data_IF_250560126136
#
_entry.id   IF_250560126136
#
_cell.length_a   1.000
_cell.length_b   1.000
_cell.length_c   1.000
_cell.angle_alpha   90.00
_cell.angle_beta   90.00
_cell.angle_gamma   90.00
#
_symmetry.space_group_name_H-M   'P 1'
#
loop_
_entity.id
_entity.type
_entity.pdbx_description
1 polymer ?
#
# COMPACT_ATOMS: atom_id res chain seq x y z
N UNK A 1 11.95 23.77 -1.24
CA UNK A 1 10.80 23.16 -0.43
C UNK A 1 10.80 21.81 -0.85
N UNK A 2 11.55 20.63 -0.02
CA UNK A 2 11.48 19.37 0.06
C UNK A 2 9.97 18.92 -0.68
N UNK A 3 10.06 18.10 -1.38
CA UNK A 3 8.74 17.48 -2.16
C UNK A 3 8.46 16.38 -1.07
N UNK A 4 7.93 16.41 0.34
CA UNK A 4 7.64 15.10 0.49
C UNK A 4 6.06 14.39 -0.27
N UNK A 5 6.40 13.05 -0.73
CA UNK A 5 6.00 12.27 -1.28
C UNK A 5 4.50 12.03 -0.45
N UNK A 6 3.06 12.92 -1.65
CA UNK A 6 1.94 12.82 -0.62
C UNK A 6 1.66 11.40 -0.75
N UNK A 7 0.32 11.32 -0.23
CA UNK A 7 -0.37 10.13 -0.13
C UNK A 7 -0.69 9.66 -1.33
N UNK A 8 -0.67 10.45 -2.10
CA UNK A 8 -1.00 9.60 -3.35
C UNK A 8 0.06 9.01 -4.28
N UNK A 9 1.60 9.71 -3.85
CA UNK A 9 2.57 9.28 -4.80
C UNK A 9 2.86 7.68 -3.82
N UNK A 10 2.29 7.41 -2.39
CA UNK A 10 2.42 6.09 -1.92
C UNK A 10 1.79 5.10 -2.72
N UNK A 11 0.41 5.77 -2.60
CA UNK A 11 -0.58 4.49 -3.18
C UNK A 11 -0.26 4.65 -4.81
N UNK A 12 0.39 5.36 -5.36
CA UNK A 12 0.89 5.28 -7.15
C UNK A 12 2.23 4.13 -7.13
N UNK A 13 3.30 4.20 -6.29
CA UNK A 13 4.24 3.43 -6.01
C UNK A 13 3.67 1.79 -5.49
N UNK A 14 2.44 1.70 -4.58
CA UNK A 14 2.18 0.46 -4.43
C UNK A 14 1.05 -0.10 -5.53
N UNK A 15 0.61 0.69 -6.27
CA UNK A 15 -0.38 0.11 -7.23
C UNK A 15 0.66 -0.15 -8.02
N UNK A 16 1.39 0.56 -8.49
CA UNK A 16 2.39 0.09 -9.75
C UNK A 16 3.25 -0.99 -8.95
N UNK A 17 3.77 -1.76 -8.09
CA UNK A 17 4.12 -2.73 -7.66
C UNK A 17 2.99 -4.16 -7.78
N UNK A 18 1.70 -3.91 -7.38
CA UNK A 18 0.94 -4.66 -6.92
C UNK A 18 -0.01 -5.07 -8.28
N UNK A 19 0.02 -3.93 -9.07
CA UNK A 19 -0.81 -3.79 -10.10
C UNK A 19 -2.61 -3.80 -9.57
N UNK A 20 -2.78 -3.02 -8.69
CA UNK A 20 -4.23 -2.69 -7.97
C UNK A 20 -4.60 -1.80 -8.40
N UNK A 21 -5.79 -1.57 -8.19
CA UNK A 21 -7.14 -0.83 -8.64
C UNK A 21 -6.84 0.29 -7.21
N UNK A 22 -6.48 1.68 -7.74
CA UNK A 22 -6.88 2.55 -6.85
C UNK A 22 -7.58 2.67 -5.85
N UNK A 23 -8.48 2.36 -6.05
CA UNK A 23 -10.24 2.46 -5.28
C UNK A 23 -9.78 1.52 -3.92
N UNK A 24 -8.74 0.33 -4.15
CA UNK A 24 -8.69 -0.11 -2.73
C UNK A 24 -7.68 0.47 -1.64
N UNK A 25 -6.88 1.27 -2.08
CA UNK A 25 -6.33 2.72 -1.11
C UNK A 25 -7.10 3.80 -0.74
N UNK A 26 -8.85 3.55 -1.28
CA UNK A 26 -9.56 4.88 -0.29
C UNK A 26 -10.01 4.46 1.13
N UNK A 27 -9.83 2.96 1.49
CA UNK A 27 -9.80 2.87 2.42
C UNK A 27 -8.44 2.31 3.82
N UNK A 28 -8.32 2.42 4.93
CA UNK A 28 -7.31 2.54 5.45
C UNK A 28 -6.48 1.54 6.19
N UNK A 29 -7.65 0.38 6.17
CA UNK A 29 -7.42 -0.70 5.93
C UNK A 29 -8.51 -1.95 4.83
N UNK A 30 -7.79 -2.42 4.62
CA UNK A 30 -8.66 -3.66 3.85
C UNK A 30 -7.50 -5.13 3.38
N UNK A 31 -8.51 -5.76 2.80
CA UNK A 31 -7.38 -7.08 2.42
C UNK A 31 -7.87 -7.43 0.73
N UNK A 32 -6.73 -8.04 -0.36
CA UNK A 32 -7.32 -8.06 -1.45
C UNK A 32 -6.59 -9.50 -1.94
N UNK A 33 -6.89 -10.24 -3.04
CA UNK A 33 -6.13 -11.45 -3.28
C UNK A 33 -5.08 -10.92 -4.20
N UNK A 34 -4.19 -11.15 -4.04
CA UNK A 34 -2.70 -10.74 -4.93
C UNK A 34 -2.25 -12.44 -5.58
N UNK A 35 -2.10 -12.28 -6.85
CA UNK A 35 -1.59 -13.72 -7.08
C UNK A 35 -2.05 -15.28 -6.22
N UNK A 36 -3.03 -14.68 -6.35
CA UNK A 36 -3.94 -16.09 -5.64
C UNK A 36 -3.75 -16.29 -4.21
N UNK A 37 -2.71 -15.08 -3.23
CA UNK A 37 -2.93 -15.19 -1.94
C UNK A 37 -3.32 -13.67 -1.27
N UNK A 38 -4.66 -14.19 -0.04
CA UNK A 38 -4.80 -12.88 0.60
C UNK A 38 -3.41 -12.02 1.25
N UNK A 39 -3.50 -10.75 0.80
CA UNK A 39 -2.62 -9.74 1.06
C UNK A 39 -3.68 -8.69 1.73
N UNK A 40 -3.36 -8.45 3.49
CA UNK A 40 -3.54 -7.50 4.19
C UNK A 40 -3.38 -6.14 3.86
N UNK A 41 -3.34 -5.10 3.92
CA UNK A 41 -2.71 -3.62 4.08
C UNK A 41 -3.62 -2.73 4.69
N UNK A 42 -2.54 -1.98 5.31
CA UNK A 42 -2.84 -1.11 6.79
C UNK A 42 -1.93 -0.01 5.51
N UNK A 43 -2.98 1.61 5.56
CA UNK A 43 -2.62 2.25 5.28
C UNK A 43 -2.67 3.42 6.13
N UNK A 44 -1.59 4.54 6.17
CA UNK A 44 -1.63 5.93 7.03
C UNK A 44 -1.53 6.91 6.29
N UNK A 45 -1.34 8.27 7.11
CA UNK A 45 -0.67 9.53 6.48
C UNK A 45 0.84 9.29 5.93
N UNK A 46 1.52 8.28 6.56
CA UNK A 46 2.82 7.89 6.36
C UNK A 46 3.69 6.80 5.90
N UNK A 47 2.50 5.98 5.92
CA UNK A 47 3.37 4.35 5.35
C UNK A 47 2.36 3.80 4.77
N UNK A 48 2.26 2.48 4.40
CA UNK A 48 1.51 1.61 3.75
C UNK A 48 2.09 0.05 3.62
N UNK A 49 1.55 -0.44 4.93
CA UNK A 49 2.12 -1.92 5.25
C UNK A 49 0.96 -2.80 4.47
N UNK A 50 1.92 -3.76 4.04
CA UNK A 50 0.91 -4.94 3.12
C UNK A 50 1.73 -5.72 4.13
N UNK A 51 0.60 -6.97 4.56
CA UNK A 51 0.94 -8.37 5.17
C UNK A 51 0.63 -9.43 4.41
N UNK A 52 1.24 -10.84 4.08
CA UNK A 52 0.40 -11.70 3.54
C UNK A 52 1.68 -12.71 3.81
N UNK A 53 0.52 -14.07 4.38
CA UNK A 53 1.32 -14.96 4.95
C UNK A 53 2.12 -14.85 5.85
N UNK A 54 2.78 -14.08 6.77
CA UNK A 54 3.02 -13.94 7.76
C UNK A 54 4.27 -12.74 7.24
N UNK A 55 4.56 -12.68 6.20
CA UNK A 55 5.27 -11.94 5.54
C UNK A 55 4.70 -10.53 5.31
N UNK A 56 5.69 -9.14 5.56
CA UNK A 56 5.36 -7.96 5.72
C UNK A 56 6.00 -7.13 5.09
N UNK A 57 5.83 -6.50 3.84
CA UNK A 57 6.08 -5.37 3.18
C UNK A 57 5.63 -3.67 3.58
N UNK A 58 6.42 -2.94 4.07
CA UNK A 58 6.12 -2.03 4.70
C UNK A 58 7.33 -0.92 3.51
N UNK A 59 6.02 0.25 2.58
CA UNK A 59 6.47 1.47 2.00
C UNK A 59 6.44 2.36 3.02
N UNK A 60 7.42 2.81 3.71
CA UNK A 60 7.40 4.43 4.12
C UNK A 60 8.03 5.30 3.68
N UNK A 61 8.11 6.80 3.88
CA UNK A 61 8.89 7.48 3.62
C UNK A 61 10.21 7.53 3.89
N UNK A 62 10.92 8.07 3.20
CA UNK A 62 12.93 8.49 3.64
C UNK A 62 13.18 9.22 5.08
#
# INVERSE_FOLDING_TARGET
MPYYPTQEQLIEDCRTFLDLDPRFFDQDVGCFTWWGRVVEFFKTNDEITLEYEGERITFSRP
#
